data_IF_113507672822
#
_entry.id   IF_113507672822
#
_cell.length_a   1.000
_cell.length_b   1.000
_cell.length_c   1.000
_cell.angle_alpha   90.00
_cell.angle_beta   90.00
_cell.angle_gamma   90.00
#
_symmetry.space_group_name_H-M   'P 1'
#
loop_
_entity.id
_entity.type
_entity.pdbx_description
1 polymer ?
#
# COMPACT_ATOMS: atom_id res chain seq x y z
N UNK A 1 2.35 20.64 67.69
CA UNK A 1 3.49 21.65 68.28
C UNK A 1 4.87 21.49 68.74
N UNK A 2 5.77 22.32 68.05
CA UNK A 2 6.36 22.75 66.68
C UNK A 2 7.56 22.89 66.30
N UNK A 3 7.99 22.96 65.48
CA UNK A 3 8.86 24.01 64.95
C UNK A 3 8.65 23.67 63.34
N UNK A 4 8.40 24.43 62.41
CA UNK A 4 8.86 25.62 61.70
C UNK A 4 9.94 25.92 61.47
N UNK A 5 10.44 25.91 60.16
CA UNK A 5 11.32 26.81 59.49
C UNK A 5 10.81 27.10 58.01
N UNK A 6 10.21 28.40 57.75
CA UNK A 6 10.23 28.68 56.10
C UNK A 6 11.77 29.12 55.75
N UNK A 7 11.58 28.63 54.25
CA UNK A 7 12.07 29.80 53.53
C UNK A 7 11.54 29.70 51.94
N UNK A 8 11.21 30.59 51.73
CA UNK A 8 10.77 31.40 50.23
C UNK A 8 12.04 31.10 49.50
N UNK A 9 11.33 30.84 48.04
CA UNK A 9 12.01 30.73 47.01
C UNK A 9 11.26 30.84 45.35
N UNK A 10 10.82 31.87 45.24
CA UNK A 10 10.29 32.72 43.80
C UNK A 10 10.58 31.59 42.66
N UNK A 11 9.19 31.63 41.87
CA UNK A 11 9.16 30.69 40.74
C UNK A 11 9.41 31.78 39.77
N UNK A 12 10.20 31.79 39.05
CA UNK A 12 10.75 31.74 37.46
C UNK A 12 9.76 31.83 36.63
N UNK A 13 8.68 32.63 35.67
CA UNK A 13 8.46 32.89 34.79
C UNK A 13 8.84 32.01 33.70
N UNK A 14 8.82 31.02 33.31
CA UNK A 14 9.44 30.57 32.19
C UNK A 14 8.49 30.83 31.10
N UNK A 15 8.93 31.96 30.62
CA UNK A 15 8.14 32.11 28.67
C UNK A 15 8.47 30.88 27.99
N UNK A 16 7.80 30.40 27.20
CA UNK A 16 8.00 29.36 26.22
C UNK A 16 9.01 30.03 25.49
N UNK A 17 10.23 29.37 25.35
CA UNK A 17 11.40 29.42 24.58
C UNK A 17 10.79 28.92 23.34
N UNK A 18 10.98 29.37 22.18
CA UNK A 18 10.49 28.45 20.74
C UNK A 18 11.49 27.32 20.64
N UNK A 19 11.19 25.89 20.36
CA UNK A 19 12.24 25.08 20.21
C UNK A 19 13.05 25.86 18.84
N UNK A 20 14.39 25.34 19.38
CA UNK A 20 15.32 25.31 18.57
C UNK A 20 15.02 25.01 16.86
N UNK A 21 15.52 25.87 15.88
CA UNK A 21 15.55 25.30 14.88
C UNK A 21 16.11 23.51 14.37
N UNK A 22 15.61 22.93 13.89
CA UNK A 22 16.51 21.51 13.45
C UNK A 22 18.21 21.90 13.11
N UNK A 23 19.08 21.35 13.85
CA UNK A 23 20.45 21.71 13.71
C UNK A 23 20.73 20.82 12.45
N UNK A 24 20.54 21.42 11.08
CA UNK A 24 20.92 20.75 9.75
C UNK A 24 22.48 20.27 9.87
N UNK A 25 23.19 20.81 10.67
CA UNK A 25 25.14 20.42 10.58
C UNK A 25 25.59 19.19 10.58
N UNK A 26 24.77 18.37 10.81
CA UNK A 26 24.99 16.57 11.08
C UNK A 26 24.88 15.62 10.09
N UNK A 27 25.01 16.17 9.27
CA UNK A 27 24.65 15.17 7.45
C UNK A 27 25.71 15.40 6.89
N UNK A 28 26.87 16.05 7.26
CA UNK A 28 27.92 15.69 6.49
C UNK A 28 28.69 14.25 7.16
N UNK A 29 28.28 13.66 8.47
CA UNK A 29 29.03 13.14 8.74
C UNK A 29 28.64 11.23 8.28
N UNK A 30 27.14 11.30 7.32
CA UNK A 30 26.60 10.10 6.69
C UNK A 30 27.25 10.16 4.98
N UNK A 31 28.10 10.29 4.97
CA UNK A 31 28.45 10.50 3.39
C UNK A 31 28.07 10.77 2.45
N UNK A 32 26.83 11.72 2.26
CA UNK A 32 26.57 12.82 1.31
C UNK A 32 27.16 13.78 1.51
N UNK A 33 27.23 14.39 -0.11
CA UNK A 33 27.63 15.80 0.44
C UNK A 33 26.34 16.72 0.39
N UNK A 34 26.69 17.90 0.74
CA UNK A 34 25.77 19.56 1.01
C UNK A 34 24.51 19.37 -0.58
N UNK A 35 25.27 19.01 -1.97
CA UNK A 35 24.81 19.27 -2.68
C UNK A 35 24.03 18.35 -3.24
N UNK A 36 24.64 16.80 -3.09
CA UNK A 36 23.59 15.95 -3.08
C UNK A 36 21.74 15.90 -1.90
N UNK A 37 22.28 16.34 -0.66
CA UNK A 37 21.31 16.48 -0.20
C UNK A 37 20.16 17.39 -0.60
N UNK A 38 20.78 18.59 -1.30
CA UNK A 38 20.11 19.40 -1.41
C UNK A 38 19.36 19.52 -2.51
N UNK A 39 19.62 18.70 -4.09
CA UNK A 39 19.33 18.15 -5.00
C UNK A 39 17.83 17.26 -4.99
N UNK A 40 18.28 16.39 -3.66
CA UNK A 40 17.27 15.18 -3.43
C UNK A 40 15.79 15.80 -2.48
N UNK A 41 16.33 17.16 -1.72
CA UNK A 41 15.18 17.70 -1.15
C UNK A 41 14.04 19.04 -2.38
N UNK A 42 15.22 19.39 -3.36
CA UNK A 42 14.67 19.72 -4.47
C UNK A 42 13.69 18.67 -5.35
N UNK A 43 14.17 17.56 -5.40
CA UNK A 43 13.21 16.50 -6.00
C UNK A 43 12.25 16.34 -5.47
N UNK A 44 12.34 16.06 -4.16
CA UNK A 44 11.07 15.58 -3.00
C UNK A 44 10.31 16.85 -3.69
N UNK A 45 10.58 18.38 -2.68
CA UNK A 45 9.11 19.24 -3.33
C UNK A 45 8.94 19.19 -4.72
N UNK A 46 9.39 18.99 -5.66
CA UNK A 46 8.50 18.91 -6.81
C UNK A 46 7.80 17.75 -7.20
N UNK A 47 8.01 16.41 -6.63
CA UNK A 47 7.25 15.24 -6.47
C UNK A 47 5.93 15.64 -5.76
N UNK A 48 6.48 16.30 -4.77
CA UNK A 48 4.92 16.29 -3.47
C UNK A 48 4.00 17.57 -4.58
N UNK A 49 4.60 18.87 -4.89
CA UNK A 49 3.62 19.18 -6.07
C UNK A 49 3.15 18.34 -6.73
N UNK A 50 3.86 17.73 -7.60
CA UNK A 50 3.50 17.06 -8.90
C UNK A 50 2.30 15.85 -8.53
N UNK A 51 2.67 15.03 -6.92
CA UNK A 51 1.39 14.21 -6.78
C UNK A 51 0.55 13.97 -5.35
N UNK A 52 -0.19 15.29 -5.54
CA UNK A 52 -1.12 15.49 -4.39
C UNK A 52 -1.84 14.57 -4.32
N UNK A 53 -2.23 13.74 -2.91
CA UNK A 53 -2.95 12.34 -2.88
C UNK A 53 -4.32 12.73 -1.96
N UNK A 54 -5.12 12.28 -2.67
CA UNK A 54 -6.70 12.25 -1.89
C UNK A 54 -6.76 10.95 -0.47
N UNK A 55 -7.28 10.47 0.30
CA UNK A 55 -7.07 9.70 1.28
C UNK A 55 -8.62 9.17 1.10
N UNK A 56 -8.72 7.80 0.77
CA UNK A 56 -9.65 6.94 0.65
C UNK A 56 -9.85 5.85 1.85
N UNK A 57 -11.11 6.02 2.52
CA UNK A 57 -11.61 5.64 3.73
C UNK A 57 -12.57 4.34 3.32
N UNK A 58 -13.11 3.38 3.40
CA UNK A 58 -13.46 2.18 3.10
C UNK A 58 -14.01 1.88 4.81
N UNK A 59 -15.76 2.17 4.66
CA UNK A 59 -16.17 1.94 6.18
C UNK A 59 -17.42 1.03 6.36
N UNK A 60 -17.38 0.38 7.24
CA UNK A 60 -18.58 -0.46 7.09
C UNK A 60 -19.67 -0.71 8.36
N UNK A 61 -18.98 -1.52 9.25
CA UNK A 61 -19.91 -1.69 10.67
C UNK A 61 -19.06 -0.77 11.83
N UNK A 62 -18.04 -0.39 11.54
CA UNK A 62 -16.88 -0.10 12.91
C UNK A 62 -16.81 1.55 13.42
N UNK A 63 -17.88 2.34 13.05
CA UNK A 63 -17.89 3.74 13.46
C UNK A 63 -16.72 4.52 14.68
N UNK A 64 -16.84 3.92 15.48
CA UNK A 64 -15.55 3.67 16.08
C UNK A 64 -13.94 3.81 16.13
N UNK A 65 -13.61 3.38 14.80
CA UNK A 65 -12.28 2.29 14.05
C UNK A 65 -12.14 3.74 13.04
N UNK A 66 -13.60 4.09 12.30
CA UNK A 66 -13.28 5.14 11.27
C UNK A 66 -12.79 6.32 11.67
N UNK A 67 -13.50 6.87 13.06
CA UNK A 67 -13.19 7.90 13.96
C UNK A 67 -11.51 8.19 13.73
N UNK A 68 -11.21 7.13 14.16
CA UNK A 68 -9.91 6.74 14.95
C UNK A 68 -8.72 7.11 13.46
N UNK A 69 -9.14 6.12 12.63
CA UNK A 69 -8.73 6.68 11.01
C UNK A 69 -8.54 8.17 10.20
N UNK A 70 -9.87 8.30 10.41
CA UNK A 70 -9.44 9.64 9.81
C UNK A 70 -8.96 10.89 10.51
N UNK A 71 -8.77 11.12 12.23
CA UNK A 71 -7.80 11.08 12.65
C UNK A 71 -6.33 11.33 12.71
N UNK A 72 -5.90 10.06 12.50
CA UNK A 72 -4.64 9.83 11.91
C UNK A 72 -4.41 10.74 10.42
N UNK A 73 -5.31 10.47 9.46
CA UNK A 73 -5.18 10.77 8.05
C UNK A 73 -5.21 12.71 8.74
N UNK A 74 -6.23 12.99 8.87
CA UNK A 74 -6.21 14.38 9.46
C UNK A 74 -4.63 14.94 10.13
N UNK A 75 -4.47 14.48 11.18
CA UNK A 75 -2.99 14.25 12.05
C UNK A 75 -1.55 14.61 11.23
N UNK A 76 -1.51 13.72 10.05
CA UNK A 76 -0.74 13.68 9.01
C UNK A 76 0.03 14.95 8.34
N UNK A 77 -1.45 15.26 8.30
CA UNK A 77 -1.71 16.85 7.21
C UNK A 77 -0.95 16.54 5.37
N UNK A 78 -1.24 15.42 4.94
CA UNK A 78 -0.55 14.77 3.81
C UNK A 78 -1.37 14.89 2.47
N UNK A 79 -2.95 15.16 3.28
CA UNK A 79 -3.91 14.73 1.89
C UNK A 79 -4.45 15.87 1.55
N UNK A 80 -4.76 15.82 0.28
CA UNK A 80 -5.44 17.53 0.05
C UNK A 80 -7.26 16.90 0.37
N UNK A 81 -7.87 16.43 0.42
CA UNK A 81 -9.09 15.42 0.59
C UNK A 81 -8.84 14.11 1.25
N UNK A 82 -9.97 13.96 2.25
CA UNK A 82 -10.06 12.27 2.51
C UNK A 82 -11.66 12.10 2.16
N UNK A 83 -11.59 11.35 1.45
CA UNK A 83 -12.90 10.53 0.93
C UNK A 83 -13.38 8.99 1.81
N UNK A 84 -14.41 8.94 2.56
CA UNK A 84 -14.93 8.04 3.00
C UNK A 84 -16.15 7.37 2.41
N UNK A 85 -15.73 6.21 1.64
CA UNK A 85 -16.53 5.76 1.44
C UNK A 85 -17.67 4.99 2.47
N UNK A 86 -18.89 5.24 2.69
CA UNK A 86 -19.28 4.40 3.42
C UNK A 86 -20.31 3.38 3.30
N UNK A 87 -19.90 1.94 2.84
CA UNK A 87 -20.15 0.93 2.45
C UNK A 87 -21.82 0.02 3.22
N UNK A 88 -21.93 1.25 4.47
CA UNK A 88 -23.48 0.34 4.89
C UNK A 88 -24.41 1.18 4.48
N UNK A 89 -25.54 0.38 4.26
CA UNK A 89 -26.70 1.30 3.56
C UNK A 89 -27.60 1.42 4.73
N UNK A 90 -27.55 1.30 5.87
CA UNK A 90 -28.14 0.99 6.77
C UNK A 90 -27.71 2.49 8.02
N UNK A 91 -26.86 3.02 7.83
CA UNK A 91 -26.33 4.09 8.63
C UNK A 91 -25.64 4.78 7.57
N UNK A 92 -26.34 6.46 7.77
CA UNK A 92 -25.77 7.86 6.77
C UNK A 92 -24.23 8.15 8.28
N UNK A 93 -23.31 8.26 7.44
CA UNK A 93 -22.49 8.88 8.11
C UNK A 93 -22.23 10.72 7.98
N UNK A 94 -21.82 11.41 9.09
CA UNK A 94 -22.35 12.89 9.08
C UNK A 94 -20.74 13.36 9.53
N UNK A 95 -20.41 14.51 9.26
CA UNK A 95 -18.83 15.26 8.98
C UNK A 95 -18.88 15.45 10.72
N UNK A 96 -19.63 15.78 11.18
CA UNK A 96 -19.55 15.70 12.78
C UNK A 96 -18.79 14.76 13.65
N UNK A 97 -19.59 13.90 13.21
CA UNK A 97 -18.79 12.20 13.91
C UNK A 97 -17.15 12.69 13.93
N UNK A 98 -16.56 13.43 13.07
CA UNK A 98 -15.32 13.55 12.80
C UNK A 98 -14.70 14.86 13.11
N UNK A 99 -15.38 15.54 14.18
CA UNK A 99 -14.66 16.64 14.69
C UNK A 99 -14.27 16.50 15.86
N UNK A 100 -12.78 16.53 15.48
CA UNK A 100 -11.33 17.04 16.62
C UNK A 100 -11.15 18.51 16.61
N UNK A 101 -10.72 18.70 17.89
CA UNK A 101 -10.08 20.04 18.01
C UNK A 101 -9.00 20.55 17.01
N UNK A 102 -9.48 21.84 16.24
CA UNK A 102 -8.79 22.28 15.46
C UNK A 102 -8.41 21.91 13.96
N UNK A 103 -9.29 20.58 13.29
CA UNK A 103 -9.27 20.33 12.19
C UNK A 103 -10.62 20.70 11.05
N UNK A 104 -10.32 21.63 10.14
CA UNK A 104 -11.29 22.02 9.08
C UNK A 104 -11.86 20.48 8.58
N UNK A 105 -13.12 20.61 8.79
CA UNK A 105 -14.55 19.29 8.18
C UNK A 105 -14.21 19.22 6.50
N UNK A 106 -13.91 20.37 5.92
CA UNK A 106 -13.89 20.68 4.28
C UNK A 106 -13.39 20.32 3.41
N UNK A 107 -12.17 19.33 3.90
CA UNK A 107 -11.10 18.33 3.20
C UNK A 107 -11.91 17.02 3.63
N UNK A 108 -12.97 16.73 4.16
CA UNK A 108 -14.19 15.63 4.50
C UNK A 108 -14.59 15.44 3.49
N UNK A 109 -15.19 14.32 2.65
CA UNK A 109 -15.76 14.34 1.65
C UNK A 109 -16.83 12.63 2.31
N UNK A 110 -18.21 12.46 2.63
CA UNK A 110 -18.44 11.17 3.15
C UNK A 110 -19.27 11.10 1.84
N UNK A 111 -19.60 9.80 1.43
CA UNK A 111 -20.09 8.78 0.11
C UNK A 111 -20.60 7.56 0.84
N UNK A 112 -22.23 8.45 1.56
CA UNK A 112 -22.99 7.51 1.82
C UNK A 112 -23.91 6.42 0.58
N UNK A 113 -23.06 5.15 0.50
CA UNK A 113 -23.64 3.64 -0.91
C UNK A 113 -25.24 3.74 -0.16
N UNK A 114 -25.70 3.52 -1.10
CA UNK A 114 -27.00 3.04 -0.85
C UNK A 114 -27.20 1.61 -0.65
N UNK A 115 -26.07 0.61 -0.92
CA UNK A 115 -25.14 -0.97 -1.09
C UNK A 115 -23.87 -0.96 -0.55
N UNK A 116 -23.69 -2.18 -0.04
CA UNK A 116 -22.75 -2.64 0.09
C UNK A 116 -21.61 -3.18 -1.42
N UNK A 117 -21.11 -2.29 -1.97
CA UNK A 117 -20.37 -2.57 -2.92
C UNK A 117 -18.79 -3.06 -2.42
N UNK A 118 -18.35 -3.40 -1.49
CA UNK A 118 -17.21 -4.35 -1.36
C UNK A 118 -16.10 -3.57 -1.78
N UNK A 119 -14.89 -4.50 -2.32
CA UNK A 119 -13.97 -4.20 -2.71
C UNK A 119 -14.06 -2.99 -4.17
N UNK A 120 -15.12 -2.99 -4.98
CA UNK A 120 -15.24 -1.95 -5.88
C UNK A 120 -15.20 -0.57 -5.63
N UNK A 121 -15.51 -0.21 -4.39
CA UNK A 121 -16.26 1.06 -3.51
C UNK A 121 -14.49 1.76 -3.53
N UNK A 122 -13.38 1.23 -3.31
CA UNK A 122 -12.23 2.05 -3.16
C UNK A 122 -12.37 2.53 -4.20
N UNK A 123 -11.95 1.86 -5.64
CA UNK A 123 -11.86 2.54 -7.02
C UNK A 123 -12.70 3.65 -7.41
N UNK A 124 -14.10 3.48 -7.06
CA UNK A 124 -15.19 4.20 -7.32
C UNK A 124 -14.72 5.59 -6.83
N UNK A 125 -14.43 5.29 -5.22
CA UNK A 125 -13.70 6.97 -4.14
C UNK A 125 -12.43 7.45 -5.52
N UNK A 126 -11.17 6.67 -5.33
CA UNK A 126 -10.43 6.99 -5.92
C UNK A 126 -10.42 7.68 -7.47
N UNK A 127 -11.51 6.65 -8.08
CA UNK A 127 -11.83 7.41 -9.64
C UNK A 127 -11.94 8.82 -9.45
N UNK A 128 -13.14 9.26 -8.61
CA UNK A 128 -13.98 10.56 -8.51
C UNK A 128 -13.29 11.49 -7.34
N UNK A 129 -12.04 11.36 -7.11
CA UNK A 129 -11.12 11.76 -6.65
C UNK A 129 -10.56 13.39 -7.40
N UNK A 130 -10.36 14.63 -6.68
CA UNK A 130 -10.08 15.43 -7.46
C UNK A 130 -8.22 15.72 -7.44
N UNK A 131 -7.36 14.56 -6.57
CA UNK A 131 -6.35 14.47 -7.01
C UNK A 131 -5.64 13.99 -7.96
N UNK A 132 -4.45 13.54 -8.17
CA UNK A 132 -3.90 12.63 -9.17
C UNK A 132 -3.79 11.02 -8.56
N UNK A 133 -3.52 11.21 -7.53
CA UNK A 133 -3.23 9.72 -6.99
C UNK A 133 -4.14 9.69 -5.73
N UNK A 134 -4.32 8.44 -5.00
CA UNK A 134 -5.16 8.09 -3.85
C UNK A 134 -4.03 7.20 -2.84
N UNK A 135 -3.98 7.59 -1.45
CA UNK A 135 -3.65 6.66 -0.51
C UNK A 135 -5.47 5.91 -0.03
N UNK A 136 -5.07 4.58 -0.12
CA UNK A 136 -5.84 3.72 0.23
C UNK A 136 -6.52 3.33 1.71
N UNK A 137 -6.95 3.06 2.72
CA UNK A 137 -6.61 1.80 3.64
C UNK A 137 -8.53 1.55 4.18
N UNK A 138 -8.59 0.60 4.52
CA UNK A 138 -9.67 -0.08 5.62
C UNK A 138 -9.70 0.78 6.73
N UNK A 139 -11.26 1.06 7.59
CA UNK A 139 -11.49 0.99 8.70
C UNK A 139 -10.56 0.85 9.87
N UNK A 140 -9.68 -0.10 9.82
CA UNK A 140 -9.57 -0.86 11.41
C UNK A 140 -7.77 -0.81 11.01
N UNK A 141 -7.24 0.04 9.94
CA UNK A 141 -5.93 -0.40 10.29
C UNK A 141 -4.96 1.16 10.87
N UNK A 142 -3.78 0.71 11.60
CA UNK A 142 -3.26 1.84 11.89
C UNK A 142 -2.01 2.90 10.81
N UNK A 143 -2.54 3.46 10.37
CA UNK A 143 -1.79 3.79 8.59
C UNK A 143 0.05 4.53 9.50
N UNK A 144 0.03 5.24 11.06
CA UNK A 144 0.78 5.94 11.47
C UNK A 144 2.04 5.40 11.17
N UNK A 145 2.35 4.14 11.17
CA UNK A 145 3.57 3.28 11.33
C UNK A 145 4.07 3.03 9.57
N UNK A 146 3.73 3.34 8.65
CA UNK A 146 3.86 3.54 7.30
C UNK A 146 3.49 4.13 6.21
N UNK A 147 2.89 5.23 6.67
CA UNK A 147 2.15 6.09 5.55
C UNK A 147 3.62 7.10 5.33
N UNK A 148 4.45 7.85 5.90
CA UNK A 148 5.42 8.21 4.81
C UNK A 148 6.18 7.52 4.17
N UNK A 149 6.61 6.40 4.53
CA UNK A 149 7.40 5.74 4.12
C UNK A 149 6.65 4.91 2.62
N UNK A 150 5.54 5.10 2.63
CA UNK A 150 4.62 4.41 1.39
C UNK A 150 4.32 5.50 0.31
N UNK A 151 4.23 6.59 1.51
CA UNK A 151 4.09 8.09 -0.07
C UNK A 151 5.80 8.18 -0.81
N UNK A 152 6.61 8.03 -0.06
CA UNK A 152 7.87 8.40 -0.80
C UNK A 152 8.15 7.72 -1.22
N UNK A 153 8.02 6.11 -1.20
CA UNK A 153 8.09 4.79 -2.10
C UNK A 153 6.97 5.23 -3.52
N UNK A 154 5.86 5.36 -3.02
CA UNK A 154 4.96 5.98 -4.33
C UNK A 154 5.91 6.98 -5.14
N UNK A 155 6.39 7.69 -4.59
CA UNK A 155 6.74 8.85 -5.19
C UNK A 155 8.08 8.51 -6.50
N UNK A 156 8.58 7.87 -6.30
CA UNK A 156 9.88 7.03 -7.03
C UNK A 156 9.50 6.34 -7.99
N UNK A 157 8.59 6.10 -8.17
CA UNK A 157 7.71 4.78 -9.16
C UNK A 157 6.02 5.23 -9.25
N UNK A 158 5.51 6.34 -9.53
CA UNK A 158 3.80 6.37 -9.43
C UNK A 158 3.07 5.29 -10.01
N UNK A 159 3.82 4.98 -11.41
CA UNK A 159 2.82 4.04 -12.23
C UNK A 159 2.77 2.90 -11.86
N UNK A 160 3.06 2.17 -10.57
CA UNK A 160 3.00 1.17 -10.00
C UNK A 160 2.03 1.15 -9.07
N UNK A 161 1.19 0.27 -8.07
CA UNK A 161 0.68 -0.27 -7.07
C UNK A 161 1.40 -0.52 -6.24
N UNK A 162 1.30 0.54 -5.35
CA UNK A 162 2.28 0.56 -3.86
C UNK A 162 1.60 -0.25 -3.14
N UNK A 163 1.91 -1.05 -1.49
CA UNK A 163 1.19 -1.56 -1.08
C UNK A 163 1.77 -2.01 0.40
N UNK A 164 1.31 -2.47 1.02
CA UNK A 164 1.34 -2.70 2.75
C UNK A 164 0.87 -4.00 2.91
N UNK A 165 1.68 -5.06 3.41
CA UNK A 165 1.19 -6.69 3.89
C UNK A 165 1.86 -6.81 5.24
N UNK A 166 1.18 -7.79 5.37
CA UNK A 166 1.92 -8.83 6.67
C UNK A 166 2.90 -9.57 5.96
N UNK A 167 4.40 -10.06 6.86
CA UNK A 167 5.10 -10.78 5.74
C UNK A 167 4.44 -12.34 5.45
N UNK A 168 3.98 -13.08 6.11
CA UNK A 168 3.38 -13.99 5.79
C UNK A 168 2.03 -13.85 4.13
N UNK A 169 1.52 -12.90 4.58
CA UNK A 169 0.09 -12.35 3.27
C UNK A 169 1.39 -12.21 1.93
N UNK A 170 2.48 -11.17 2.36
CA UNK A 170 3.38 -10.87 0.97
C UNK A 170 3.92 -12.20 0.31
N UNK A 171 4.46 -12.81 1.34
CA UNK A 171 5.06 -14.10 0.71
C UNK A 171 3.90 -14.85 0.15
N UNK A 172 2.56 -15.17 0.70
CA UNK A 172 1.60 -16.00 -0.33
C UNK A 172 1.17 -15.29 -1.40
N UNK A 173 1.31 -13.49 -1.56
CA UNK A 173 0.77 -12.89 -2.78
C UNK A 173 1.92 -12.79 -3.79
N UNK A 174 3.09 -13.46 -3.25
CA UNK A 174 3.99 -13.88 -4.54
C UNK A 174 3.78 -15.16 -5.30
N UNK A 175 2.87 -15.94 -4.77
CA UNK A 175 2.45 -16.93 -5.54
C UNK A 175 1.68 -16.67 -6.60
N UNK A 176 1.33 -15.40 -6.65
CA UNK A 176 0.71 -14.63 -8.01
C UNK A 176 1.28 -13.72 -8.43
N UNK A 177 2.04 -14.41 -9.03
CA UNK A 177 3.47 -13.10 -9.63
C UNK A 177 3.10 -14.05 -11.12
N UNK A 178 3.24 -12.99 -12.25
CA UNK A 178 3.55 -14.09 -13.74
C UNK A 178 4.47 -13.20 -14.29
N UNK A 179 4.80 -14.29 -15.01
CA UNK A 179 6.33 -13.63 -16.16
C UNK A 179 6.27 -14.36 -17.20
N UNK A 180 6.00 -13.47 -18.67
CA UNK A 180 6.16 -13.87 -20.09
C UNK A 180 6.71 -13.03 -20.44
N UNK A 181 7.74 -13.07 -21.16
CA UNK A 181 8.69 -11.89 -21.85
C UNK A 181 8.34 -11.85 -23.17
N UNK A 182 7.69 -12.85 -23.90
CA UNK A 182 7.12 -13.35 -24.87
C UNK A 182 6.35 -12.36 -25.83
N UNK A 183 5.10 -12.06 -24.14
CA UNK A 183 3.83 -11.41 -24.44
C UNK A 183 3.78 -10.55 -23.53
N UNK A 184 4.89 -9.76 -23.28
CA UNK A 184 5.26 -8.44 -21.92
C UNK A 184 3.89 -8.69 -20.67
N UNK A 185 3.90 -9.99 -20.35
CA UNK A 185 3.06 -10.41 -19.46
C UNK A 185 4.30 -10.18 -17.89
N UNK A 186 3.88 -9.45 -16.76
CA UNK A 186 4.77 -8.91 -15.58
C UNK A 186 3.89 -8.33 -15.16
N UNK A 187 3.29 -9.04 -13.94
CA UNK A 187 2.00 -8.75 -13.38
C UNK A 187 2.43 -9.60 -11.87
N UNK A 188 1.40 -9.39 -11.10
CA UNK A 188 1.76 -9.78 -9.63
C UNK A 188 0.30 -9.29 -8.86
N UNK A 189 0.32 -9.74 -7.64
CA UNK A 189 -0.91 -9.40 -6.86
C UNK A 189 -0.67 -8.96 -5.54
N UNK A 190 -1.46 -7.97 -5.28
CA UNK A 190 -1.31 -7.43 -3.55
C UNK A 190 -2.76 -7.22 -3.37
N UNK A 191 -2.79 -7.81 -1.86
CA UNK A 191 -4.10 -7.08 -1.11
C UNK A 191 -4.03 -5.71 -0.62
N UNK A 192 -5.21 -5.21 -1.07
CA UNK A 192 -5.02 -3.51 -0.69
C UNK A 192 -5.29 -2.89 0.05
N UNK A 193 -6.01 -3.36 1.07
CA UNK A 193 -6.25 -3.70 2.21
C UNK A 193 -6.04 -2.42 3.23
N UNK A 194 -4.32 -2.95 3.44
CA UNK A 194 -3.70 -2.58 4.78
C UNK A 194 -2.84 -1.12 4.40
N UNK A 195 -3.26 -0.45 3.49
CA UNK A 195 -2.63 0.79 3.37
C UNK A 195 -1.82 0.66 1.26
N UNK A 196 -2.57 1.11 0.67
CA UNK A 196 -1.70 1.35 -0.71
C UNK A 196 -1.98 2.34 -1.22
N UNK A 197 -1.01 3.15 -2.65
CA UNK A 197 -1.16 4.12 -3.32
C UNK A 197 -1.57 3.55 -4.73
N UNK A 198 -2.15 4.46 -5.07
CA UNK A 198 -2.11 4.25 -7.44
C UNK A 198 -2.76 5.63 -7.46
N UNK A 199 -2.24 5.42 -8.66
CA UNK A 199 -2.91 6.66 -9.50
C UNK A 199 -4.20 6.55 -10.13
N UNK A 200 -5.30 7.65 -9.58
CA UNK A 200 -6.37 7.85 -10.39
C UNK A 200 -6.83 7.26 -11.75
N UNK A 201 -5.79 7.42 -12.48
CA UNK A 201 -6.14 7.08 -14.18
C UNK A 201 -5.83 5.52 -13.56
N UNK A 202 -5.32 4.83 -12.80
CA UNK A 202 -5.25 3.21 -12.87
C UNK A 202 -6.77 2.88 -12.51
N UNK A 203 -7.36 3.51 -11.68
CA UNK A 203 -8.92 3.01 -11.15
C UNK A 203 -9.65 3.76 -11.56
N UNK A 204 -9.75 4.56 -12.46
CA UNK A 204 -11.20 4.76 -13.57
C UNK A 204 -10.50 4.10 -14.90
N UNK A 205 -9.22 3.11 -14.99
CA UNK A 205 -9.15 2.20 -16.25
C UNK A 205 -9.58 1.10 -15.61
N UNK A 206 -9.33 0.53 -14.41
CA UNK A 206 -9.85 -1.45 -13.85
C UNK A 206 -11.72 -0.69 -13.95
N UNK A 207 -11.91 0.42 -13.81
CA UNK A 207 -14.06 0.50 -13.26
C UNK A 207 -14.20 0.20 -15.08
N UNK A 208 -13.28 0.55 -15.82
CA UNK A 208 -13.65 0.44 -17.58
C UNK A 208 -13.44 -1.41 -17.64
N UNK A 209 -12.40 -1.92 -17.09
CA UNK A 209 -12.29 -2.99 -17.50
C UNK A 209 -13.23 -4.06 -16.72
N UNK A 210 -13.57 -3.48 -15.67
CA UNK A 210 -14.83 -4.31 -15.08
C UNK A 210 -15.90 -4.40 -15.67
N UNK A 211 -16.34 -3.55 -16.27
CA UNK A 211 -17.72 -3.13 -17.34
C UNK A 211 -17.70 -3.94 -17.91
N UNK A 212 -16.21 -4.31 -19.10
CA UNK A 212 -16.11 -4.44 -20.29
C UNK A 212 -16.00 -6.51 -19.84
N UNK A 213 -15.41 -6.65 -18.81
CA UNK A 213 -14.77 -7.89 -18.90
C UNK A 213 -15.83 -9.03 -18.04
N UNK A 214 -16.44 -8.30 -16.69
CA UNK A 214 -16.92 -8.65 -16.03
C UNK A 214 -18.79 -8.43 -16.05
N UNK A 215 -18.61 -7.86 -17.33
CA UNK A 215 -20.53 -8.18 -17.55
C UNK A 215 -21.63 -9.14 -17.35
N UNK A 216 -20.58 -10.42 -17.17
CA UNK A 216 -21.61 -11.64 -16.90
C UNK A 216 -20.80 -12.34 -15.55
N UNK A 217 -20.39 -11.66 -14.75
CA UNK A 217 -19.51 -12.10 -13.91
C UNK A 217 -19.51 -10.97 -12.41
N UNK A 218 -20.95 -10.57 -12.26
CA UNK A 218 -20.99 -9.50 -11.00
C UNK A 218 -20.91 -10.24 -10.24
N UNK A 219 -21.02 -10.98 -9.76
CA UNK A 219 -20.16 -11.87 -8.07
C UNK A 219 -18.94 -11.93 -7.61
N UNK A 220 -18.18 -11.86 -9.28
CA UNK A 220 -16.71 -11.45 -8.85
C UNK A 220 -16.12 -10.39 -8.58
N UNK A 221 -16.97 -9.36 -8.81
CA UNK A 221 -16.50 -7.90 -8.63
C UNK A 221 -15.76 -7.30 -7.45
N UNK A 222 -16.84 -7.94 -6.31
CA UNK A 222 -16.42 -7.93 -4.90
C UNK A 222 -15.51 -8.40 -4.50
N UNK A 223 -14.28 -9.04 -5.74
CA UNK A 223 -12.82 -9.04 -5.74
C UNK A 223 -11.89 -7.96 -6.32
N UNK A 224 -12.46 -7.38 -7.01
CA UNK A 224 -11.72 -6.18 -7.24
C UNK A 224 -10.04 -6.08 -7.36
N UNK A 225 -9.82 -6.31 -5.92
CA UNK A 225 -8.48 -5.96 -5.78
C UNK A 225 -7.58 -7.52 -6.46
N UNK A 226 -8.14 -8.37 -7.20
CA UNK A 226 -7.23 -9.35 -7.35
C UNK A 226 -7.34 -8.65 -8.99
N UNK A 227 -8.26 -8.40 -9.65
CA UNK A 227 -8.24 -8.10 -11.13
C UNK A 227 -7.74 -6.77 -11.11
N UNK A 228 -8.07 -5.96 -9.96
CA UNK A 228 -6.77 -4.49 -10.36
C UNK A 228 -5.42 -4.80 -10.58
N UNK A 229 -4.97 -5.59 -9.31
CA UNK A 229 -3.51 -5.58 -9.01
C UNK A 229 -3.16 -6.54 -10.35
N UNK A 230 -3.58 -7.43 -10.59
CA UNK A 230 -3.34 -8.13 -12.08
C UNK A 230 -3.23 -7.68 -13.60
N UNK A 231 -4.02 -6.78 -13.97
CA UNK A 231 -4.35 -5.43 -14.81
C UNK A 231 -3.51 -4.79 -15.07
N UNK A 232 -2.78 -4.38 -14.05
CA UNK A 232 -1.82 -3.23 -14.18
C UNK A 232 -0.86 -3.87 -14.84
N UNK A 233 -0.65 -4.98 -15.03
CA UNK A 233 0.16 -5.94 -15.95
C UNK A 233 1.55 -5.42 -15.22
N UNK A 234 1.69 -5.17 -13.94
CA UNK A 234 3.04 -4.48 -13.51
C UNK A 234 2.91 -5.59 -11.95
N UNK A 235 4.06 -5.51 -11.66
CA UNK A 235 4.54 -5.81 -10.22
C UNK A 235 4.19 -5.31 -9.44
N UNK A 236 3.41 -5.07 -8.01
CA UNK A 236 3.10 -4.13 -6.78
C UNK A 236 4.63 -4.14 -5.96
N UNK A 237 4.67 -2.99 -5.76
CA UNK A 237 5.65 -2.56 -5.04
C UNK A 237 4.93 -2.58 -3.31
N UNK A 238 5.78 -3.65 -2.68
CA UNK A 238 5.18 -4.26 -1.53
C UNK A 238 5.71 -3.96 -0.02
N UNK A 239 5.25 -3.11 0.82
CA UNK A 239 5.88 -3.25 2.35
C UNK A 239 5.60 -4.87 2.96
N UNK A 240 6.66 -5.21 3.53
CA UNK A 240 6.65 -6.17 4.91
C UNK A 240 6.24 -5.42 6.06
N UNK A 241 5.51 -5.32 6.86
CA UNK A 241 5.42 -4.53 7.94
C UNK A 241 4.49 -5.03 8.81
N UNK A 242 4.97 -5.53 10.21
CA UNK A 242 4.16 -5.78 11.23
C UNK A 242 2.75 -4.99 11.51
N UNK A 243 1.61 -4.61 10.62
CA UNK A 243 0.78 -3.78 10.75
C UNK A 243 -0.46 -3.90 12.08
N UNK A 244 -0.59 -3.17 12.30
CA UNK A 244 -1.00 -2.60 13.44
C UNK A 244 -2.89 -2.68 13.50
N UNK A 245 -3.82 -3.43 13.90
CA UNK A 245 -5.25 -3.28 13.68
C UNK A 245 -5.72 -2.06 15.02
N UNK A 246 -6.54 -1.28 14.29
CA UNK A 246 -7.39 -0.58 15.39
C UNK A 246 -8.51 -1.36 16.45
N UNK A 247 -8.31 -0.88 17.42
CA UNK A 247 -9.87 -1.80 18.18
C UNK A 247 -10.91 -1.78 17.87
N UNK A 248 -11.49 -2.81 17.39
CA UNK A 248 -12.92 -2.43 16.80
C UNK A 248 -13.70 -3.66 17.34
N UNK A 249 -14.96 -3.42 17.64
CA UNK A 249 -16.13 -4.38 18.09
C UNK A 249 -16.30 -4.31 16.97
N UNK A 250 -16.11 -5.84 16.36
CA UNK A 250 -16.76 -6.24 14.80
C UNK A 250 -18.12 -6.85 15.26
N UNK A 251 -19.42 -6.28 14.71
CA UNK A 251 -20.80 -7.06 15.46
C UNK A 251 -21.30 -8.13 13.89
N UNK A 252 -20.54 -8.01 12.73
CA UNK A 252 -21.13 -8.71 11.92
C UNK A 252 -19.79 -9.66 11.08
N UNK A 253 -20.74 -10.61 10.26
CA UNK A 253 -19.79 -11.68 9.81
C UNK A 253 -19.11 -10.94 8.35
N UNK A 254 -17.65 -11.33 8.84
CA UNK A 254 -16.59 -10.48 7.64
C UNK A 254 -17.21 -11.79 6.21
N UNK A 255 -17.30 -10.60 5.42
CA UNK A 255 -17.20 -11.67 3.83
C UNK A 255 -16.31 -12.89 3.63
N UNK A 256 -15.27 -12.54 3.99
CA UNK A 256 -13.94 -13.76 4.11
C UNK A 256 -13.83 -14.91 4.89
N UNK A 257 -15.08 -14.65 5.94
CA UNK A 257 -15.89 -15.77 6.44
C UNK A 257 -16.91 -16.95 6.03
N UNK A 258 -17.30 -16.36 4.91
CA UNK A 258 -18.22 -17.43 4.26
C UNK A 258 -17.64 -18.34 3.42
N UNK A 259 -18.54 -19.48 3.48
CA UNK A 259 -18.32 -20.45 2.77
C UNK A 259 -17.64 -20.91 1.20
N UNK A 260 -18.05 -19.62 0.68
CA UNK A 260 -17.90 -19.28 -0.68
C UNK A 260 -16.55 -18.66 -1.22
N UNK A 261 -16.37 -17.53 -0.06
CA UNK A 261 -14.94 -16.98 0.00
C UNK A 261 -13.95 -17.59 -0.87
N UNK A 262 -13.43 -18.79 -0.84
CA UNK A 262 -12.47 -19.24 -1.10
C UNK A 262 -12.79 -19.93 -2.67
N UNK A 263 -14.12 -20.00 -3.23
CA UNK A 263 -13.92 -20.32 -4.64
C UNK A 263 -14.11 -19.54 -5.21
N UNK A 264 -14.83 -18.35 -4.51
CA UNK A 264 -14.89 -16.81 -5.95
C UNK A 264 -13.40 -16.76 -5.86
N UNK A 265 -12.47 -16.27 -4.77
CA UNK A 265 -10.84 -15.89 -4.98
C UNK A 265 -10.62 -16.85 -6.00
N UNK A 266 -10.67 -18.25 -6.08
CA UNK A 266 -10.20 -18.54 -6.70
C UNK A 266 -10.61 -18.21 -8.12
N UNK A 267 -11.93 -18.34 -8.50
CA UNK A 267 -12.57 -18.00 -9.39
C UNK A 267 -11.97 -16.58 -9.98
N UNK A 268 -11.69 -15.86 -9.58
CA UNK A 268 -11.63 -13.97 -9.61
C UNK A 268 -9.68 -14.66 -10.12
N UNK A 269 -9.36 -15.00 -9.43
CA UNK A 269 -7.93 -15.18 -9.50
C UNK A 269 -7.02 -15.72 -11.30
N UNK A 270 -8.02 -17.18 -11.53
CA UNK A 270 -8.07 -17.76 -12.81
C UNK A 270 -8.18 -16.71 -13.81
N UNK A 271 -9.34 -15.92 -13.74
CA UNK A 271 -9.95 -15.15 -14.63
C UNK A 271 -9.88 -14.16 -14.94
N UNK A 272 -8.94 -13.22 -13.79
CA UNK A 272 -8.12 -12.32 -14.25
C UNK A 272 -7.10 -12.66 -14.99
N UNK A 273 -6.19 -13.29 -14.94
CA UNK A 273 -5.12 -13.71 -15.33
C UNK A 273 -5.23 -14.50 -16.40
N UNK A 274 -6.36 -14.98 -16.86
CA UNK A 274 -6.51 -15.54 -18.44
C UNK A 274 -6.84 -14.66 -19.24
N UNK A 275 -7.71 -13.51 -18.93
CA UNK A 275 -8.06 -12.34 -19.34
C UNK A 275 -7.00 -11.57 -19.95
N UNK A 276 -5.87 -11.37 -18.73
CA UNK A 276 -4.83 -10.43 -19.14
C UNK A 276 -3.74 -11.15 -20.16
N UNK A 277 -3.64 -12.43 -20.13
CA UNK A 277 -3.04 -13.05 -20.73
C UNK A 277 -3.38 -13.01 -22.44
N UNK A 278 -4.42 -13.47 -22.41
CA UNK A 278 -5.29 -13.64 -23.32
C UNK A 278 -5.44 -12.37 -24.46
N UNK A 279 -5.47 -11.39 -23.75
CA UNK A 279 -5.66 -9.73 -24.97
C UNK A 279 -4.37 -9.85 -24.87
N UNK A 280 -3.17 -9.64 -23.99
CA UNK A 280 -1.45 -9.83 -24.40
C UNK A 280 -1.10 -10.35 -25.97
N UNK A 281 -2.10 -11.69 -25.93
CA UNK A 281 -1.66 -12.69 -26.99
C UNK A 281 -2.09 -11.97 -28.42
N UNK A 282 -3.52 -11.14 -27.78
CA UNK A 282 -3.98 -10.74 -29.22
C UNK A 282 -3.25 -9.52 -29.60
N UNK A 283 -3.50 -8.86 -28.35
CA UNK A 283 -2.14 -7.32 -29.15
C UNK A 283 -1.17 -7.87 -30.14
N UNK A 284 -0.85 -8.72 -29.87
CA UNK A 284 0.36 -8.97 -30.70
C UNK A 284 0.02 -8.75 -32.45
N UNK A 285 -1.18 -8.50 -32.80
CA UNK A 285 -1.77 -8.67 -34.12
C UNK A 285 -2.02 -7.48 -34.63
N UNK A 286 -1.12 -6.17 -34.10
CA UNK A 286 -1.60 -5.12 -34.65
C UNK A 286 -3.29 -3.98 -35.34
N UNK A 287 -3.62 -4.69 -33.76
CA UNK A 287 -5.29 -3.66 -33.78
C UNK A 287 -4.74 -2.65 -32.84
N UNK A 288 -4.94 -1.54 -33.62
CA UNK A 288 -4.71 0.11 -32.58
C UNK A 288 -5.76 0.42 -31.95
N UNK A 289 -6.99 -0.30 -32.24
CA UNK A 289 -8.16 0.35 -31.48
C UNK A 289 -8.38 -0.77 -29.89
N UNK A 290 -7.67 -1.66 -29.68
CA UNK A 290 -7.85 -2.65 -28.88
C UNK A 290 -7.18 -1.19 -27.10
N UNK A 291 -8.46 -1.47 -26.34
CA UNK A 291 -8.32 -1.26 -24.91
C UNK A 291 -7.02 -2.48 -23.95
N UNK A 292 -6.06 -2.36 -24.04
CA UNK A 292 -4.76 -3.36 -23.72
C UNK A 292 -4.70 -3.07 -22.23
N UNK A 293 -4.03 -3.87 -22.07
CA UNK A 293 -3.17 -4.01 -20.47
C UNK A 293 -1.59 -3.55 -20.66
N UNK A 294 -1.55 -2.28 -21.48
CA UNK A 294 -0.17 -2.15 -21.64
C UNK A 294 0.87 -1.88 -20.45
N UNK A 295 1.88 -2.14 -20.44
CA UNK A 295 2.88 -2.05 -19.23
C UNK A 295 3.71 -0.50 -19.83
N UNK A 296 3.95 0.39 -18.91
CA UNK A 296 4.73 1.22 -18.99
C UNK A 296 6.32 0.54 -18.21
N UNK A 297 7.03 0.36 -19.07
CA UNK A 297 8.35 0.16 -19.26
C UNK A 297 9.33 0.81 -18.55
N UNK A 298 8.91 1.77 -17.49
CA UNK A 298 10.50 2.39 -17.37
C UNK A 298 10.36 2.73 -15.70
N UNK A 299 10.60 1.38 -15.21
CA UNK A 299 11.06 0.98 -14.06
C UNK A 299 12.22 1.71 -13.61
N UNK A 300 11.93 2.67 -12.48
CA UNK A 300 13.92 3.27 -12.19
C UNK A 300 14.37 2.09 -11.48
N UNK A 301 13.43 1.07 -10.43
CA UNK A 301 14.29 0.33 -9.55
C UNK A 301 13.79 -1.01 -9.88
N UNK A 302 14.98 -2.38 -9.80
CA UNK A 302 14.14 -3.72 -10.25
C UNK A 302 13.38 -3.73 -8.61
N UNK A 303 12.25 -5.15 -8.83
CA UNK A 303 11.61 -5.62 -7.94
C UNK A 303 12.16 -5.50 -6.52
N UNK A 304 11.77 -4.58 -5.37
CA UNK A 304 12.47 -4.91 -4.04
C UNK A 304 11.27 -5.45 -3.27
N UNK A 305 11.82 -6.38 -2.13
CA UNK A 305 11.23 -6.17 -0.60
C UNK A 305 11.56 -5.30 0.28
N UNK A 306 10.75 -4.49 0.93
CA UNK A 306 10.77 -2.98 1.43
C UNK A 306 9.95 -3.16 3.43
N UNK A 307 10.70 -2.58 3.91
CA UNK A 307 10.42 -2.24 5.08
C UNK A 307 10.34 -1.15 5.46
N UNK A 308 9.41 -0.25 6.53
CA UNK A 308 9.39 1.10 7.08
C UNK A 308 10.48 0.52 8.36
N UNK A 309 10.82 1.71 8.86
CA UNK A 309 11.38 1.72 10.47
C UNK A 309 9.89 2.22 11.56
N UNK A 310 10.40 1.75 12.44
CA UNK A 310 9.00 1.91 13.53
C UNK A 310 8.56 2.67 13.76
N UNK A 311 9.28 3.78 13.39
CA UNK A 311 8.86 5.28 13.40
C UNK A 311 8.93 5.95 11.95
N UNK A 312 8.88 5.23 11.00
CA UNK A 312 8.11 5.92 9.89
C UNK A 312 9.17 6.83 9.63
N UNK A 313 10.61 6.80 9.55
CA UNK A 313 11.75 7.60 9.46
C UNK A 313 12.57 7.17 7.80
N UNK A 314 12.80 6.11 7.80
CA UNK A 314 13.50 5.42 6.86
C UNK A 314 13.05 4.15 6.40
N UNK A 315 13.17 3.66 4.81
CA UNK A 315 12.70 2.86 4.17
C UNK A 315 13.52 1.83 4.30
N UNK A 316 14.16 0.29 4.85
CA UNK A 316 14.96 -0.77 4.22
C UNK A 316 14.55 -1.14 3.12
N UNK A 317 15.35 -1.56 2.23
CA UNK A 317 14.85 -2.50 0.96
C UNK A 317 16.11 -2.93 0.57
N UNK A 318 15.42 -4.08 -0.30
CA UNK A 318 16.52 -5.17 -1.38
C UNK A 318 15.95 -5.77 -2.18
N UNK A 319 17.01 -5.89 -3.60
CA UNK A 319 16.48 -6.35 -4.50
C UNK A 319 15.92 -7.97 -4.53
N UNK A 320 16.58 -8.73 -3.33
CA UNK A 320 16.77 -10.04 -3.00
C UNK A 320 15.32 -10.70 -2.81
N UNK A 321 14.90 -11.20 -3.65
CA UNK A 321 12.96 -11.86 -3.43
C UNK A 321 13.59 -12.96 -2.47
N UNK A 322 11.93 -13.47 -2.22
CA UNK A 322 12.47 -14.60 -0.96
C UNK A 322 12.79 -15.99 -2.31
N UNK A 323 12.07 -16.23 -3.33
CA UNK A 323 13.03 -16.52 -4.27
C UNK A 323 12.87 -16.23 -5.64
N UNK A 324 13.37 -16.77 -7.16
CA UNK A 324 14.02 -16.56 -8.50
C UNK A 324 12.47 -16.09 -9.27
N UNK A 325 11.45 -15.48 -8.74
CA UNK A 325 10.26 -15.14 -9.48
C UNK A 325 10.57 -15.56 -10.87
N UNK A 326 10.87 -13.74 -11.26
CA UNK A 326 11.21 -13.54 -12.16
C UNK A 326 11.94 -14.64 -14.31
N UNK A 327 12.35 -15.81 -13.17
CA UNK A 327 13.00 -16.78 -14.41
C UNK A 327 11.75 -17.79 -14.31
N UNK A 328 10.67 -17.72 -14.13
CA UNK A 328 9.54 -18.70 -13.81
C UNK A 328 8.47 -18.30 -14.67
N UNK A 329 8.86 -18.69 -16.42
CA UNK A 329 8.25 -18.36 -17.13
C UNK A 329 6.70 -18.93 -17.52
N UNK A 330 5.41 -18.05 -17.29
CA UNK A 330 4.18 -18.45 -17.17
C UNK A 330 3.24 -18.71 -18.32
N UNK A 331 2.29 -19.56 -17.95
CA UNK A 331 1.56 -19.95 -19.36
C UNK A 331 0.66 -20.48 -19.12
N UNK A 332 -1.18 -19.93 -18.67
CA UNK A 332 -2.33 -20.61 -18.04
C UNK A 332 -2.53 -22.03 -19.13
N UNK A 333 -2.26 -22.27 -19.55
CA UNK A 333 -3.19 -22.92 -20.76
C UNK A 333 -1.82 -24.64 -19.79
N UNK A 334 -0.94 -24.21 -19.73
CA UNK A 334 0.13 -25.46 -19.49
C UNK A 334 0.03 -25.20 -18.04
N UNK A 335 0.38 -23.96 -16.94
CA UNK A 335 0.31 -23.67 -15.69
C UNK A 335 -1.00 -23.26 -14.98
N UNK A 336 -1.80 -23.97 -15.03
CA UNK A 336 -3.16 -23.99 -14.57
C UNK A 336 -2.85 -23.82 -12.94
N UNK A 337 -2.24 -24.84 -12.63
CA UNK A 337 -2.04 -24.72 -10.75
C UNK A 337 -1.78 -23.87 -10.59
N UNK A 338 -0.69 -22.82 -11.30
CA UNK A 338 0.34 -21.65 -11.26
C UNK A 338 -0.50 -20.35 -10.84
N UNK A 339 -1.76 -20.32 -11.50
CA UNK A 339 -3.73 -19.46 -11.45
C UNK A 339 -3.82 -19.34 -10.06
N UNK A 340 -3.48 -21.03 -9.17
CA UNK A 340 -3.89 -21.24 -8.16
C UNK A 340 -3.15 -20.54 -7.14
N UNK A 341 -3.32 -20.73 -5.85
CA UNK A 341 -2.89 -20.42 -4.49
C UNK A 341 -2.08 -22.09 -3.98
N UNK A 342 -1.71 -22.70 -4.76
CA UNK A 342 -1.33 -24.32 -4.62
C UNK A 342 0.54 -23.82 -4.80
N UNK A 343 1.08 -23.02 -5.00
CA UNK A 343 2.12 -22.71 -5.80
C UNK A 343 3.76 -21.89 -5.67
N UNK A 344 3.98 -22.64 -4.59
CA UNK A 344 5.11 -22.18 -4.16
C UNK A 344 6.07 -22.93 -4.88
N UNK A 345 7.01 -21.54 -5.75
CA UNK A 345 8.34 -22.48 -6.85
C UNK A 345 8.89 -23.64 -5.68
N UNK A 346 9.50 -24.14 -6.09
CA UNK A 346 10.55 -25.18 -5.75
C UNK A 346 11.71 -24.31 -5.16
N UNK A 347 11.92 -24.85 -3.77
CA UNK A 347 12.68 -23.81 -2.59
C UNK A 347 11.89 -22.96 -1.93
N UNK A 348 10.95 -22.95 -2.42
CA UNK A 348 10.00 -21.71 -1.40
C UNK A 348 10.30 -22.69 0.61
N UNK A 349 10.66 -21.71 0.99
CA UNK A 349 11.01 -21.78 2.82
C UNK A 349 9.84 -20.45 3.45
N UNK A 350 9.17 -20.88 3.65
CA UNK A 350 8.41 -19.55 4.23
C UNK A 350 8.84 -19.40 5.56
N UNK A 351 9.15 -20.41 6.35
CA UNK A 351 9.12 -20.56 7.87
C UNK A 351 10.50 -20.11 7.96
N UNK A 352 11.82 -20.08 7.00
CA UNK A 352 12.84 -19.11 7.02
C UNK A 352 12.82 -17.95 6.77
N UNK A 353 12.15 -17.44 5.43
CA UNK A 353 11.42 -16.40 5.00
C UNK A 353 10.94 -15.15 6.09
N UNK A 354 10.20 -16.05 7.19
CA UNK A 354 8.99 -15.58 8.01
C UNK A 354 10.19 -14.71 9.37
N UNK A 355 11.20 -15.45 9.84
CA UNK A 355 12.14 -15.63 10.66
C UNK A 355 13.80 -14.35 10.00
N UNK A 356 13.09 -14.05 9.21
CA UNK A 356 14.63 -13.38 8.37
C UNK A 356 13.99 -12.36 7.14
N UNK A 357 13.06 -11.99 7.54
CA UNK A 357 12.32 -11.09 6.43
C UNK A 357 13.07 -9.61 6.70
N UNK A 358 12.56 -8.81 5.64
CA UNK A 358 13.35 -7.30 5.56
C UNK A 358 12.90 -6.17 7.08
N UNK A 359 11.57 -6.99 7.70
CA UNK A 359 11.15 -6.38 8.55
C UNK A 359 12.37 -6.44 9.83
N UNK A 360 13.07 -7.73 9.77
CA UNK A 360 14.08 -7.78 10.82
C UNK A 360 15.26 -7.07 10.68
N UNK A 361 15.52 -6.51 9.87
CA UNK A 361 16.71 -5.30 9.63
C UNK A 361 16.24 -4.00 10.24
N UNK A 362 15.04 -4.03 10.60
CA UNK A 362 14.53 -2.44 11.09
C UNK A 362 13.11 -2.85 12.51
N UNK A 363 13.35 -3.83 13.11
CA UNK A 363 12.62 -3.95 14.30
C UNK A 363 13.33 -3.86 15.83
N UNK A 364 14.45 -3.08 15.57
CA UNK A 364 15.11 -2.60 17.01
C UNK A 364 15.66 -4.27 17.73
N UNK A 365 15.44 -5.04 17.53
CA UNK A 365 16.23 -6.42 17.97
C UNK A 365 17.41 -7.06 17.72
N UNK A 366 18.41 -6.42 18.42
CA UNK A 366 19.80 -6.81 18.18
C UNK A 366 19.93 -8.54 17.65
N UNK A 367 19.08 -9.40 18.30
CA UNK A 367 18.96 -10.88 18.17
C UNK A 367 18.21 -11.50 17.13
N UNK A 368 17.52 -10.34 15.94
CA UNK A 368 17.48 -10.86 14.63
C UNK A 368 18.25 -9.79 13.42
N UNK A 369 18.31 -10.18 12.07
CA UNK A 369 18.53 -10.06 11.35
C UNK A 369 17.49 -10.19 10.05
N UNK A 370 17.67 -9.24 8.65
CA UNK A 370 17.34 -9.85 7.55
C UNK A 370 18.44 -10.59 6.77
N UNK A 371 18.31 -11.67 6.18
CA UNK A 371 19.05 -12.78 5.89
C UNK A 371 18.46 -13.33 4.79
N UNK A 372 19.38 -12.96 2.91
CA UNK A 372 18.78 -13.98 2.21
C UNK A 372 18.65 -15.65 2.48
N UNK A 373 18.18 -16.04 2.03
CA UNK A 373 18.10 -17.86 1.88
C UNK A 373 19.13 -18.37 0.97
N UNK A 374 19.68 -17.63 0.73
CA UNK A 374 20.85 -17.84 -0.71
C UNK A 374 21.90 -17.08 -0.90
N UNK A 375 22.90 -17.50 -1.27
CA UNK A 375 24.40 -16.68 -1.54
C UNK A 375 23.67 -15.49 -2.18
N UNK A 376 24.18 -14.07 -2.13
CA UNK A 376 23.84 -12.64 -2.94
C UNK A 376 25.12 -12.77 -3.80
N UNK A 377 24.24 -12.80 -5.29
CA UNK A 377 24.71 -12.53 -6.28
C UNK A 377 25.30 -11.00 -6.88
N UNK A 378 25.92 -10.75 -8.17
CA UNK A 378 26.45 -9.77 -8.45
C UNK A 378 25.48 -8.91 -9.10
N UNK A 379 24.88 -7.57 -8.56
CA UNK A 379 24.04 -7.15 -9.08
C UNK A 379 22.96 -6.94 -7.75
N UNK A 380 22.82 -7.59 -6.92
CA UNK A 380 22.11 -7.60 -6.13
C UNK A 380 22.50 -6.83 -4.60
N UNK A 381 22.01 -5.83 -3.95
CA UNK A 381 22.05 -5.22 -3.12
C UNK A 381 20.83 -4.71 -1.86
N UNK A 382 21.38 -4.32 -0.92
CA UNK A 382 20.46 -4.01 0.24
C UNK A 382 20.52 -2.08 0.22
N UNK A 383 19.72 -1.30 0.73
CA UNK A 383 19.82 0.13 1.10
C UNK A 383 18.48 0.76 1.90
N UNK A 384 19.32 1.62 2.38
CA UNK A 384 18.77 2.25 3.17
C UNK A 384 18.21 3.98 2.83
N UNK A 385 16.85 3.88 2.78
CA UNK A 385 15.69 5.89 2.42
C UNK A 385 15.61 6.05 3.71
N UNK A 386 16.74 7.64 3.95
CA UNK A 386 15.78 8.70 4.65
C UNK A 386 15.26 9.48 4.08
N UNK A 387 13.89 9.36 4.88
CA UNK A 387 12.42 10.24 4.50
C UNK A 387 13.43 12.00 5.04
N UNK A 388 12.80 12.21 3.93
CA UNK A 388 13.07 13.94 4.67
C UNK A 388 12.03 15.06 4.52
#
# INVERSE_FOLDING_TARGET
MPNAYKNSSSIPNTSMSEEPPYNYGDYINIGFSEFEFLQSKQREIELQQKYDLAAILLHWQRSASVVKAVNYLLDSNLFKEIIIWNNNPNINLEKTIFKKNNHSLDSIRIINSKENLKDEAKYRACAEAKTIACFYSDDDWNTSFYLKSLIADFRTDPYVLHSVTEPYTFYTNLMWTYFDNKIDLHTGFSWIGCGSIFLREHAQQHLRYLQIYLKNHRSLIYFSDIFFSIWLNDIPSQFNMNIRQLPAISTGTRFSSTAKFLQYLHESSILAIRILEDNLRQNQSNDTNHIGFSRRQNRHFPYCVKSSSPKDEFIFYSNILPFDIEHIPFNISKDFQRGTRRNLPRGSNVSFFLSHTTLKAVDDDPKTCWRPGRNVRQGEFFAIDFLL
#
